data_IF_436187676669
#
_entry.id   IF_436187676669
#
_cell.length_a   1.000
_cell.length_b   1.000
_cell.length_c   1.000
_cell.angle_alpha   90.00
_cell.angle_beta   90.00
_cell.angle_gamma   90.00
#
_symmetry.space_group_name_H-M   'P 1'
#
loop_
_entity.id
_entity.type
_entity.pdbx_description
1 polymer ?
#
# COMPACT_ATOMS: atom_id res chain seq x y z
N UNK A 1 -48.36 7.19 24.46
CA UNK A 1 -47.94 7.80 23.24
C UNK A 1 -46.14 8.57 23.11
N UNK A 2 -45.74 7.27 22.38
CA UNK A 2 -43.80 8.03 22.29
C UNK A 2 -44.27 9.52 22.02
N UNK A 3 -42.98 10.66 22.60
CA UNK A 3 -43.06 11.91 22.27
C UNK A 3 -42.47 12.30 20.60
N UNK A 4 -43.36 12.59 19.82
CA UNK A 4 -43.62 12.69 18.23
C UNK A 4 -41.99 13.63 18.07
N UNK A 5 -41.67 14.49 18.74
CA UNK A 5 -40.36 15.14 18.61
C UNK A 5 -38.89 13.99 18.64
N UNK A 6 -39.25 12.95 19.62
CA UNK A 6 -38.50 12.16 19.79
C UNK A 6 -38.51 11.14 18.26
N UNK A 7 -39.21 10.81 18.12
CA UNK A 7 -39.69 10.28 17.10
C UNK A 7 -38.79 10.89 15.36
N UNK A 8 -38.95 12.26 15.59
CA UNK A 8 -38.66 12.95 14.30
C UNK A 8 -37.08 12.95 14.29
N UNK A 9 -36.59 13.12 15.72
CA UNK A 9 -35.38 12.94 16.16
C UNK A 9 -34.26 11.65 15.50
N UNK A 10 -35.15 10.95 15.76
CA UNK A 10 -34.29 9.36 15.53
C UNK A 10 -34.55 9.26 14.23
N UNK A 11 -35.52 9.86 13.37
CA UNK A 11 -35.46 9.33 11.59
C UNK A 11 -34.46 10.20 11.30
N UNK A 12 -34.24 11.72 11.96
CA UNK A 12 -33.33 12.81 11.45
C UNK A 12 -31.84 11.72 11.56
N UNK A 13 -31.46 11.20 13.03
CA UNK A 13 -30.63 11.03 12.92
C UNK A 13 -30.12 9.44 11.95
N UNK A 14 -31.02 8.58 12.05
CA UNK A 14 -31.00 7.57 10.79
C UNK A 14 -30.68 7.91 9.83
N UNK A 15 -32.08 8.78 9.20
CA UNK A 15 -31.44 9.42 8.11
C UNK A 15 -29.63 10.18 7.73
N UNK A 16 -28.95 11.06 8.52
CA UNK A 16 -27.59 11.06 8.68
C UNK A 16 -26.86 9.86 8.78
N UNK A 17 -27.06 8.73 9.49
CA UNK A 17 -26.15 7.76 9.43
C UNK A 17 -26.20 6.83 8.43
N UNK A 18 -27.29 6.31 7.66
CA UNK A 18 -27.34 6.20 6.20
C UNK A 18 -26.53 6.78 5.16
N UNK A 19 -26.72 8.42 5.20
CA UNK A 19 -26.02 9.24 3.79
C UNK A 19 -24.44 8.98 4.36
N UNK A 20 -24.25 9.19 5.71
CA UNK A 20 -22.72 8.85 6.21
C UNK A 20 -22.08 7.78 5.46
N UNK A 21 -23.06 6.72 6.01
CA UNK A 21 -22.55 5.16 4.86
C UNK A 21 -22.47 4.82 3.98
N UNK A 22 -23.53 5.68 2.94
CA UNK A 22 -23.19 6.30 1.59
C UNK A 22 -21.90 6.09 1.08
N UNK A 23 -22.01 7.26 1.83
CA UNK A 23 -20.40 8.54 1.58
C UNK A 23 -19.02 8.04 2.07
N UNK A 24 -18.98 7.19 2.66
CA UNK A 24 -18.28 5.97 2.98
C UNK A 24 -17.94 4.88 2.51
N UNK A 25 -18.97 4.08 1.98
CA UNK A 25 -19.12 3.24 0.66
C UNK A 25 -18.70 3.77 -0.85
N UNK A 26 -19.04 4.97 -1.14
CA UNK A 26 -18.44 5.53 -2.12
C UNK A 26 -16.83 5.96 -2.00
N UNK A 27 -16.34 6.65 -1.00
CA UNK A 27 -15.28 6.63 -0.46
C UNK A 27 -14.38 5.55 -0.62
N UNK A 28 -14.71 4.73 0.08
CA UNK A 28 -13.85 2.90 -0.05
C UNK A 28 -13.83 2.45 -1.72
N UNK A 29 -15.09 2.94 -2.40
CA UNK A 29 -14.95 2.25 -3.67
C UNK A 29 -14.23 3.09 -4.28
N UNK A 30 -14.60 3.88 -4.48
CA UNK A 30 -13.29 5.06 -5.29
C UNK A 30 -11.69 4.73 -4.83
N UNK A 31 -11.21 4.84 -3.41
CA UNK A 31 -10.09 4.12 -3.30
C UNK A 31 -9.58 2.69 -3.40
N UNK A 32 -10.61 1.76 -3.46
CA UNK A 32 -10.34 0.46 -4.48
C UNK A 32 -10.16 0.66 -6.08
N UNK A 33 -10.33 1.60 -6.71
CA UNK A 33 -10.79 1.25 -7.73
C UNK A 33 -9.69 2.40 -8.68
N UNK A 34 -8.40 3.16 -7.57
CA UNK A 34 -7.67 3.42 -8.34
C UNK A 34 -6.13 2.79 -8.46
N UNK A 35 -5.90 2.60 -9.86
CA UNK A 35 -4.66 1.78 -9.85
C UNK A 35 -3.68 1.59 -8.56
N UNK A 36 -3.19 0.37 -8.80
CA UNK A 36 -2.35 0.14 -7.46
C UNK A 36 -0.76 0.62 -8.13
N UNK A 37 -0.89 0.37 -9.73
CA UNK A 37 0.35 0.80 -10.05
C UNK A 37 0.01 1.10 -11.82
N UNK A 38 1.23 1.71 -12.02
CA UNK A 38 0.85 2.33 -13.18
C UNK A 38 1.53 1.61 -13.99
N UNK A 39 0.77 1.86 -15.52
CA UNK A 39 1.47 1.70 -16.63
C UNK A 39 3.17 1.30 -17.19
N UNK A 40 3.86 2.29 -16.27
CA UNK A 40 4.94 2.19 -16.10
C UNK A 40 5.66 1.14 -15.44
N UNK A 41 5.44 1.12 -14.16
CA UNK A 41 5.14 -0.16 -13.41
C UNK A 41 5.43 -1.30 -13.55
N UNK A 42 3.98 -1.44 -14.36
CA UNK A 42 3.52 -2.59 -14.97
C UNK A 42 5.02 -3.47 -15.59
N UNK A 43 5.16 -2.27 -16.54
CA UNK A 43 6.16 -2.56 -17.84
C UNK A 43 7.12 -3.48 -17.24
N UNK A 44 7.69 -2.11 -16.26
CA UNK A 44 9.09 -2.58 -15.65
C UNK A 44 9.17 -4.14 -14.59
N UNK A 45 7.93 -4.11 -13.67
CA UNK A 45 7.76 -5.70 -13.19
C UNK A 45 8.20 -6.69 -14.60
N UNK A 46 6.90 -6.18 -15.58
CA UNK A 46 7.50 -7.30 -16.59
C UNK A 46 8.59 -7.82 -17.12
N UNK A 47 9.50 -6.86 -17.67
CA UNK A 47 10.25 -7.07 -17.97
C UNK A 47 11.75 -7.32 -16.96
N UNK A 48 11.75 -7.26 -15.41
CA UNK A 48 12.54 -7.82 -14.48
C UNK A 48 12.15 -9.17 -14.27
N UNK A 49 10.75 -9.84 -14.35
CA UNK A 49 10.12 -10.92 -14.54
C UNK A 49 10.87 -11.73 -15.40
N UNK A 50 10.29 -11.09 -16.51
CA UNK A 50 10.79 -12.21 -17.87
C UNK A 50 12.80 -12.16 -17.47
N UNK A 51 12.87 -11.37 -17.00
CA UNK A 51 14.92 -11.52 -17.15
C UNK A 51 15.27 -12.89 -16.04
N UNK A 52 14.41 -13.33 -15.29
CA UNK A 52 14.13 -14.41 -14.65
C UNK A 52 14.99 -14.26 -13.10
N UNK A 53 15.13 -12.79 -12.74
CA UNK A 53 15.76 -12.01 -11.79
C UNK A 53 14.92 -12.16 -10.21
N UNK A 54 13.79 -12.43 -10.86
CA UNK A 54 12.62 -12.99 -9.33
C UNK A 54 12.31 -14.51 -9.95
N UNK A 55 13.13 -15.44 -10.34
CA UNK A 55 12.74 -16.64 -10.14
C UNK A 55 12.14 -17.19 -11.90
N UNK A 56 12.16 -18.28 -11.79
CA UNK A 56 11.44 -19.22 -13.22
C UNK A 56 9.69 -18.89 -13.43
N UNK A 57 9.15 -19.10 -11.79
CA UNK A 57 7.67 -19.26 -11.77
C UNK A 57 7.11 -17.73 -11.96
N UNK A 58 8.26 -16.67 -11.64
CA UNK A 58 7.80 -15.08 -11.92
C UNK A 58 8.42 -14.90 -13.32
N UNK A 59 9.04 -15.49 -13.62
CA UNK A 59 9.02 -15.53 -15.79
C UNK A 59 8.05 -16.05 -16.12
N UNK A 60 7.62 -17.51 -15.79
CA UNK A 60 6.28 -17.78 -16.47
C UNK A 60 4.78 -16.45 -15.90
N UNK A 61 5.33 -16.16 -15.00
CA UNK A 61 3.87 -15.16 -14.78
C UNK A 61 4.23 -13.92 -15.14
N UNK A 62 5.52 -13.67 -16.12
CA UNK A 62 5.44 -12.31 -17.29
C UNK A 62 4.96 -12.52 -18.19
N UNK A 63 5.18 -14.19 -18.78
CA UNK A 63 4.82 -14.38 -19.91
C UNK A 63 3.20 -14.41 -19.97
N UNK A 64 2.38 -15.25 -18.87
CA UNK A 64 1.05 -14.70 -19.01
C UNK A 64 0.31 -13.86 -18.82
N UNK A 65 1.31 -12.70 -18.63
CA UNK A 65 0.77 -11.30 -18.23
C UNK A 65 0.83 -10.84 -19.56
N UNK A 66 1.76 -11.10 -20.59
CA UNK A 66 2.02 -10.51 -22.16
C UNK A 66 0.55 -11.31 -23.19
N UNK A 67 1.02 -12.28 -22.51
CA UNK A 67 0.01 -13.30 -23.49
C UNK A 67 -1.17 -13.08 -23.25
N UNK A 68 -1.72 -11.91 -21.91
CA UNK A 68 -3.39 -11.45 -21.85
C UNK A 68 -3.91 -12.25 -20.40
N UNK A 69 -3.32 -13.16 -19.89
CA UNK A 69 -3.43 -14.71 -18.97
C UNK A 69 -3.40 -14.32 -17.65
N UNK A 70 -2.85 -13.37 -17.56
CA UNK A 70 -2.56 -12.64 -16.30
C UNK A 70 -2.78 -11.10 -15.98
N UNK A 71 -2.70 -10.31 -14.60
CA UNK A 71 -2.30 -9.60 -14.68
C UNK A 71 -2.07 -8.85 -13.16
N UNK A 72 -1.00 -7.58 -13.46
CA UNK A 72 -0.39 -7.49 -12.27
C UNK A 72 -0.87 -6.89 -10.87
N UNK A 73 -1.79 -6.06 -11.20
CA UNK A 73 -3.25 -5.69 -10.39
C UNK A 73 -3.72 -6.77 -9.95
N UNK A 74 -4.65 -7.83 -10.32
CA UNK A 74 -5.13 -8.72 -9.93
C UNK A 74 -3.77 -9.57 -8.84
N UNK A 75 -2.81 -9.44 -9.49
CA UNK A 75 -1.77 -10.26 -8.88
C UNK A 75 -1.42 -9.99 -6.96
N UNK A 76 -1.25 -8.59 -7.23
CA UNK A 76 -0.96 -7.55 -6.36
C UNK A 76 -1.86 -7.25 -5.42
N UNK A 77 -3.20 -7.64 -5.83
CA UNK A 77 -4.50 -7.86 -4.94
C UNK A 77 -4.86 -8.86 -4.46
N UNK A 78 -3.76 -10.08 -4.51
CA UNK A 78 -3.77 -11.56 -4.36
C UNK A 78 -5.36 -12.02 -4.75
N UNK A 79 -5.84 -11.34 -5.98
CA UNK A 79 -7.29 -11.94 -6.23
C UNK A 79 -7.25 -13.07 -7.31
N UNK A 80 -6.02 -12.99 -7.71
CA UNK A 80 -5.59 -14.32 -9.08
C UNK A 80 -5.85 -15.46 -8.45
N UNK A 81 -5.67 -16.03 -7.26
CA UNK A 81 -5.53 -17.07 -6.69
C UNK A 81 -4.14 -17.29 -6.45
N UNK A 82 -2.89 -16.79 -6.94
CA UNK A 82 -1.64 -16.97 -6.98
C UNK A 82 -0.94 -16.58 -5.58
N UNK A 83 -1.50 -16.86 -4.47
CA UNK A 83 -0.62 -15.99 -3.43
C UNK A 83 0.38 -16.75 -2.74
N UNK A 84 0.66 -17.89 -2.98
CA UNK A 84 2.21 -18.46 -2.97
C UNK A 84 3.22 -17.65 -3.44
N UNK A 85 3.32 -17.36 -4.67
CA UNK A 85 3.79 -16.93 -5.26
C UNK A 85 3.97 -15.28 -5.33
N UNK A 86 3.10 -14.45 -5.00
CA UNK A 86 3.07 -13.48 -4.35
C UNK A 86 3.92 -13.43 -2.92
N UNK A 87 4.11 -14.50 -2.12
CA UNK A 87 4.85 -14.17 -0.71
C UNK A 87 6.26 -14.51 -1.23
N UNK A 88 6.81 -15.31 -2.48
CA UNK A 88 7.43 -15.33 -2.47
C UNK A 88 8.34 -14.24 -3.78
N UNK A 89 7.58 -13.73 -3.97
CA UNK A 89 7.75 -12.63 -4.93
C UNK A 89 8.16 -10.95 -3.50
N UNK A 90 7.43 -11.09 -2.73
CA UNK A 90 7.59 -10.16 -1.58
C UNK A 90 9.13 -10.47 -0.81
N UNK A 91 8.74 -11.72 -0.45
CA UNK A 91 10.41 -12.30 0.32
C UNK A 91 11.55 -12.30 -0.70
N UNK A 92 11.59 -12.47 -2.01
CA UNK A 92 12.78 -11.87 -2.75
C UNK A 92 12.71 -10.74 -2.70
N UNK A 93 12.15 -9.97 -3.09
CA UNK A 93 11.89 -8.41 -3.24
C UNK A 93 12.67 -7.97 -1.68
N UNK A 94 12.44 -7.91 -0.74
CA UNK A 94 12.61 -7.60 0.83
C UNK A 94 14.43 -7.89 0.80
N UNK A 95 14.76 -9.39 0.26
CA UNK A 95 16.09 -9.53 0.39
C UNK A 95 16.51 -8.91 -0.58
N UNK A 96 16.64 -8.62 -1.65
CA UNK A 96 17.47 -7.94 -2.52
C UNK A 96 17.10 -6.13 -1.99
N UNK A 97 16.19 -5.83 -1.62
CA UNK A 97 16.49 -4.05 -1.25
C UNK A 97 16.40 -4.42 -0.06
N UNK A 98 16.75 -4.58 1.01
CA UNK A 98 16.63 -4.92 2.31
C UNK A 98 17.95 -3.67 2.66
N UNK A 99 18.44 -3.64 2.81
CA UNK A 99 20.03 -2.21 2.46
C UNK A 99 19.29 -1.05 1.83
N UNK A 100 18.22 -0.85 0.80
CA UNK A 100 18.10 0.31 0.37
C UNK A 100 16.91 0.72 1.37
N UNK A 101 15.90 -0.02 1.55
CA UNK A 101 15.10 -0.18 2.51
C UNK A 101 15.01 -0.03 3.90
N UNK A 102 16.21 -0.18 4.36
CA UNK A 102 16.40 0.10 6.14
C UNK A 102 17.33 1.55 5.38
N UNK A 103 17.96 1.82 4.56
CA UNK A 103 18.54 2.81 4.36
C UNK A 103 17.20 4.04 4.03
N UNK A 104 16.40 3.26 3.47
CA UNK A 104 15.01 4.56 3.07
C UNK A 104 14.10 4.67 4.52
N UNK A 105 14.22 3.99 5.51
CA UNK A 105 13.49 3.77 6.67
C UNK A 105 14.54 4.33 7.72
N UNK A 106 15.72 4.91 7.57
CA UNK A 106 16.64 5.61 8.49
C UNK A 106 16.52 7.38 8.33
N UNK A 107 16.39 7.32 6.22
CA UNK A 107 16.58 8.65 6.12
C UNK A 107 14.63 9.32 5.99
N UNK A 108 13.99 8.65 5.72
CA UNK A 108 12.90 9.06 5.76
C UNK A 108 11.94 9.70 6.80
N UNK A 109 11.08 10.90 6.30
CA UNK A 109 10.83 12.05 7.39
C UNK A 109 9.26 11.21 7.59
N UNK A 110 9.43 10.89 8.70
CA UNK A 110 7.92 10.29 9.78
C UNK A 110 6.70 11.10 8.36
N UNK A 111 5.48 10.54 8.39
CA UNK A 111 4.28 11.12 8.13
C UNK A 111 3.98 12.27 8.92
N UNK A 112 3.26 13.57 8.67
CA UNK A 112 2.51 14.43 9.57
C UNK A 112 1.92 13.56 10.61
N UNK A 113 1.98 13.82 12.04
CA UNK A 113 1.31 13.65 12.90
C UNK A 113 1.45 12.11 13.02
N UNK A 114 2.80 11.49 13.51
CA UNK A 114 2.57 10.40 13.45
C UNK A 114 4.62 10.86 14.08
N UNK A 115 4.01 9.98 15.59
CA UNK A 115 5.79 10.58 16.15
C UNK A 115 6.73 9.16 15.77
N UNK A 116 8.21 10.22 15.46
CA UNK A 116 9.21 8.67 15.17
C UNK A 116 9.50 8.03 15.92
N UNK A 117 9.26 6.58 15.78
CA UNK A 117 10.51 5.62 17.36
C UNK A 117 11.70 6.03 17.38
N UNK A 118 12.15 6.29 15.89
CA UNK A 118 13.67 6.27 15.63
C UNK A 118 14.71 7.48 16.87
N UNK A 119 15.39 6.77 17.22
CA UNK A 119 16.09 7.80 18.04
C UNK A 119 16.80 8.75 17.01
N UNK A 120 16.70 10.13 17.91
CA UNK A 120 17.34 11.63 16.88
C UNK A 120 18.60 11.09 16.66
N UNK A 121 19.34 11.09 15.74
CA UNK A 121 21.30 10.91 15.51
C UNK A 121 21.41 12.31 16.43
N UNK A 122 22.75 11.42 17.60
CA UNK A 122 23.78 12.07 17.79
C UNK A 122 24.61 12.43 17.29
N UNK A 123 25.35 13.52 17.26
CA UNK A 123 24.34 14.83 17.57
C UNK A 123 23.67 15.36 16.98
N UNK A 124 22.68 16.33 17.17
CA UNK A 124 21.87 16.69 16.76
C UNK A 124 22.23 17.98 15.64
N UNK A 125 22.00 18.10 14.53
CA UNK A 125 22.62 19.17 13.50
C UNK A 125 22.53 20.40 14.49
N UNK A 126 23.54 20.93 14.16
CA UNK A 126 24.74 22.18 14.81
C UNK A 126 24.95 22.04 16.00
N UNK A 127 25.02 20.63 16.39
CA UNK A 127 26.01 20.42 17.99
C UNK A 127 27.13 20.98 17.07
N UNK A 128 28.23 21.60 18.38
CA UNK A 128 29.81 21.68 18.24
C UNK A 128 30.41 21.18 19.46
N UNK A 129 31.12 20.39 19.18
CA UNK A 129 31.63 19.79 20.61
C UNK A 129 32.42 21.06 21.35
N UNK A 130 32.65 20.68 22.91
CA UNK A 130 33.13 21.62 23.90
C UNK A 130 34.87 21.56 23.52
N UNK A 131 35.22 22.39 23.02
CA UNK A 131 36.86 22.61 23.22
C UNK A 131 37.52 21.95 24.16
N UNK A 132 38.02 21.02 24.35
CA UNK A 132 39.35 20.59 25.47
C UNK A 132 40.64 21.42 25.05
#
# INVERSE_FOLDING_TARGET
MPDPRRLEEVAAARARFRAGLAAAREELAAARSRPLLTEEEKRELTEVAARGDMGRDMQEFARDVRDGDADWESFVRRTDGRSELFREFVHRSEERFRDEVEEALVTSEPPPGVDDPRPSPWPPPGWVPPRS
#
